data_IF_544100440024
#
_entry.id   IF_544100440024
#
_cell.length_a   1.000
_cell.length_b   1.000
_cell.length_c   1.000
_cell.angle_alpha   90.00
_cell.angle_beta   90.00
_cell.angle_gamma   90.00
#
_symmetry.space_group_name_H-M   'P 1'
#
loop_
_entity.id
_entity.type
_entity.pdbx_description
1 polymer ?
#
# COMPACT_ATOMS: atom_id res chain seq x y z
N UNK A 1 -0.57 -29.94 -38.79
CA UNK A 1 -1.14 -30.14 -36.98
C UNK A 1 -0.67 -28.58 -36.88
N UNK A 2 -1.13 -27.47 -37.55
CA UNK A 2 -1.03 -26.17 -36.59
C UNK A 2 -0.94 -25.53 -35.17
N UNK A 3 0.13 -25.12 -35.01
CA UNK A 3 0.16 -24.95 -33.51
C UNK A 3 -0.71 -23.84 -32.63
N UNK A 4 -1.50 -24.48 -31.99
CA UNK A 4 -2.70 -23.51 -31.29
C UNK A 4 -2.29 -22.86 -30.45
N UNK A 5 -1.88 -21.67 -30.94
CA UNK A 5 -1.60 -20.36 -29.97
C UNK A 5 -2.49 -20.31 -28.78
N UNK A 6 -1.87 -20.58 -27.86
CA UNK A 6 -2.54 -20.73 -26.25
C UNK A 6 -2.64 -18.81 -26.58
N UNK A 7 -4.06 -17.88 -26.46
CA UNK A 7 -3.96 -16.58 -25.97
C UNK A 7 -3.80 -16.62 -24.97
N UNK A 8 -3.25 -15.41 -24.79
CA UNK A 8 -1.93 -15.16 -23.49
C UNK A 8 -3.27 -14.21 -22.18
N UNK A 9 -4.61 -14.14 -22.41
CA UNK A 9 -5.24 -13.69 -21.96
C UNK A 9 -6.60 -14.46 -21.18
N UNK A 10 -5.81 -15.58 -20.20
CA UNK A 10 -6.75 -16.52 -19.50
C UNK A 10 -7.43 -15.58 -18.52
N UNK A 11 -8.68 -15.41 -18.70
CA UNK A 11 -9.47 -14.53 -17.62
C UNK A 11 -9.96 -14.73 -16.46
N UNK A 12 -8.75 -15.02 -15.90
CA UNK A 12 -8.70 -15.45 -14.63
C UNK A 12 -7.97 -14.48 -13.45
N UNK A 13 -7.32 -13.61 -13.65
CA UNK A 13 -6.85 -12.20 -13.44
C UNK A 13 -8.56 -11.55 -12.67
N UNK A 14 -9.01 -11.81 -12.09
CA UNK A 14 -9.92 -11.08 -11.71
C UNK A 14 -9.23 -10.32 -10.60
N UNK A 15 -9.00 -8.67 -10.54
CA UNK A 15 -8.88 -8.13 -9.74
C UNK A 15 -9.27 -8.32 -8.17
N UNK A 16 -8.95 -8.82 -6.93
CA UNK A 16 -9.81 -8.53 -5.74
C UNK A 16 -10.49 -7.80 -5.61
N UNK A 17 -11.65 -7.62 -5.92
CA UNK A 17 -12.66 -6.32 -5.83
C UNK A 17 -12.42 -6.13 -4.02
N UNK A 18 -11.92 -4.90 -3.80
CA UNK A 18 -11.38 -4.16 -2.34
C UNK A 18 -12.84 -4.58 -1.42
N UNK A 19 -12.82 -5.37 -0.45
CA UNK A 19 -13.83 -5.90 0.18
C UNK A 19 -14.32 -4.38 0.86
N UNK A 20 -15.30 -4.86 1.85
CA UNK A 20 -16.12 -3.37 2.16
C UNK A 20 -15.16 -2.67 3.04
N UNK A 21 -14.56 -3.49 3.85
CA UNK A 21 -13.55 -3.20 5.23
C UNK A 21 -12.07 -2.12 4.78
N UNK A 22 -11.60 -2.60 3.48
CA UNK A 22 -10.35 -1.83 2.24
C UNK A 22 -11.27 -0.73 2.21
N UNK A 23 -12.29 -0.82 1.82
CA UNK A 23 -13.14 0.41 1.08
C UNK A 23 -13.44 1.69 2.26
N UNK A 24 -13.89 0.98 3.33
CA UNK A 24 -14.06 1.86 4.63
C UNK A 24 -12.47 2.37 5.08
N UNK A 25 -11.30 1.88 5.42
CA UNK A 25 -10.21 2.08 5.50
C UNK A 25 -9.58 3.57 4.56
N UNK A 26 -10.16 3.75 3.17
CA UNK A 26 -9.84 4.01 2.49
C UNK A 26 -10.77 5.50 1.97
N UNK A 27 -12.11 5.56 2.55
CA UNK A 27 -13.12 7.21 3.04
C UNK A 27 -13.32 7.37 4.05
N UNK A 28 -12.97 6.72 5.31
CA UNK A 28 -12.91 7.19 6.35
C UNK A 28 -11.79 8.65 6.99
N UNK A 29 -12.36 9.63 6.75
CA UNK A 29 -11.67 11.07 7.25
C UNK A 29 -11.00 11.25 8.51
N UNK A 30 -11.57 10.25 9.46
CA UNK A 30 -10.88 10.30 10.92
C UNK A 30 -9.37 9.61 10.45
N UNK A 31 -10.29 8.08 10.10
CA UNK A 31 -8.57 7.05 9.99
C UNK A 31 -7.51 7.53 8.80
N UNK A 32 -7.85 8.37 7.78
CA UNK A 32 -7.00 9.04 6.73
C UNK A 32 -5.85 9.76 7.79
N UNK A 33 -6.54 11.17 9.01
CA UNK A 33 -6.06 11.53 9.83
C UNK A 33 -5.22 10.52 10.87
N UNK A 34 -5.46 9.73 11.40
CA UNK A 34 -4.82 8.98 12.27
C UNK A 34 -3.79 8.28 11.33
N UNK A 35 -3.62 7.91 9.79
CA UNK A 35 -2.67 7.98 9.42
C UNK A 35 -1.85 8.51 8.84
N UNK A 36 -2.19 9.77 9.15
CA UNK A 36 -1.54 11.05 8.79
C UNK A 36 -0.41 11.30 9.75
N UNK A 37 -0.68 11.11 11.02
CA UNK A 37 -0.08 11.28 11.90
C UNK A 37 0.63 10.44 12.28
N UNK A 38 0.80 9.35 12.40
CA UNK A 38 1.44 8.17 12.78
C UNK A 38 2.57 7.96 11.69
N UNK A 39 2.09 8.18 10.06
CA UNK A 39 3.22 8.21 8.98
C UNK A 39 4.29 9.47 9.49
N UNK A 40 3.58 10.83 9.66
CA UNK A 40 4.63 11.71 9.94
C UNK A 40 5.61 11.54 11.82
N UNK A 41 4.86 11.01 12.39
CA UNK A 41 5.69 10.62 13.63
C UNK A 41 6.67 9.22 13.53
N UNK A 42 6.32 8.60 12.35
CA UNK A 42 7.34 7.32 12.06
C UNK A 42 8.90 8.13 11.26
N UNK A 43 8.49 9.21 10.54
CA UNK A 43 9.21 9.87 9.49
C UNK A 43 10.07 10.33 10.66
N UNK A 44 9.26 11.61 11.32
CA UNK A 44 10.12 12.39 12.40
C UNK A 44 10.86 11.51 13.54
N UNK A 45 10.50 10.46 14.09
CA UNK A 45 11.40 9.60 14.75
C UNK A 45 12.59 8.54 13.49
N UNK A 46 12.67 8.32 12.71
CA UNK A 46 13.52 7.83 11.51
C UNK A 46 14.81 9.25 11.86
N UNK A 47 14.42 10.55 11.44
CA UNK A 47 14.91 11.84 11.10
C UNK A 47 16.43 11.89 12.38
N UNK A 48 15.12 11.94 13.66
CA UNK A 48 15.56 12.36 15.25
C UNK A 48 17.21 10.95 15.15
N UNK A 49 16.66 9.82 14.97
CA UNK A 49 17.61 9.07 14.80
C UNK A 49 18.72 8.95 14.01
N UNK A 50 18.57 9.28 12.70
CA UNK A 50 19.93 9.62 11.64
C UNK A 50 20.38 9.80 12.26
N UNK A 51 19.95 11.66 12.73
CA UNK A 51 21.04 12.80 13.08
C UNK A 51 22.14 12.31 14.47
N UNK A 52 21.64 11.26 15.14
CA UNK A 52 22.40 10.73 16.53
C UNK A 52 23.29 10.01 15.77
N UNK A 53 23.21 9.25 14.67
CA UNK A 53 23.97 8.27 14.19
C UNK A 53 24.82 8.47 13.54
N UNK A 54 24.96 9.85 12.78
CA UNK A 54 25.63 10.63 12.21
C UNK A 54 26.74 11.39 12.56
N UNK A 55 26.49 11.51 14.30
CA UNK A 55 27.68 12.36 14.81
C UNK A 55 28.22 11.53 16.19
N UNK A 56 28.13 10.51 15.76
CA UNK A 56 29.10 9.53 16.25
C UNK A 56 30.19 8.76 15.16
#
# INVERSE_FOLDING_TARGET
MGAKNREPYQQAYYPPVPTRFTRYMRTSLLWQLIRFVIINLKILKLMMKAHHVHKA
#
